data_IF_416145268985
#
_entry.id   IF_416145268985
#
_cell.length_a   1.000
_cell.length_b   1.000
_cell.length_c   1.000
_cell.angle_alpha   90.00
_cell.angle_beta   90.00
_cell.angle_gamma   90.00
#
_symmetry.space_group_name_H-M   'P 1'
#
loop_
_entity.id
_entity.type
_entity.pdbx_description
1 polymer ?
#
# COMPACT_ATOMS: atom_id res chain seq x y z
N UNK A 1 22.96 10.73 -10.01
CA UNK A 1 22.98 10.79 -11.18
C UNK A 1 23.74 9.54 -11.77
N UNK A 2 23.91 8.84 -12.70
CA UNK A 2 24.63 7.48 -13.20
C UNK A 2 25.33 8.08 -14.27
N UNK A 3 26.49 8.59 -13.89
CA UNK A 3 27.58 9.59 -15.03
C UNK A 3 29.22 8.51 -15.01
N UNK A 4 29.25 8.92 -16.31
CA UNK A 4 30.49 7.86 -16.22
C UNK A 4 31.63 8.93 -17.49
N UNK A 5 32.51 9.27 -16.89
CA UNK A 5 33.74 10.07 -17.76
C UNK A 5 34.88 9.38 -18.16
N UNK A 6 34.96 9.69 -19.59
CA UNK A 6 35.38 8.55 -20.50
C UNK A 6 36.63 9.90 -20.80
N UNK A 7 37.69 9.35 -21.32
CA UNK A 7 39.43 10.17 -21.97
C UNK A 7 38.62 10.10 -23.34
N UNK A 8 38.41 10.67 -24.29
CA UNK A 8 38.45 10.62 -25.46
C UNK A 8 39.64 10.87 -26.34
N UNK A 9 39.70 9.90 -27.40
CA UNK A 9 41.07 9.60 -28.03
C UNK A 9 41.41 11.74 -28.20
N UNK A 10 42.55 11.76 -27.88
CA UNK A 10 42.73 13.23 -28.17
C UNK A 10 44.32 13.56 -28.31
N UNK A 11 44.91 14.45 -28.94
CA UNK A 11 46.07 14.77 -28.93
C UNK A 11 46.44 15.68 -27.61
N UNK A 12 47.25 15.60 -26.67
CA UNK A 12 47.43 16.59 -25.78
C UNK A 12 48.70 17.49 -26.06
N UNK A 13 47.95 18.85 -25.98
CA UNK A 13 48.64 20.35 -26.57
C UNK A 13 48.61 20.96 -25.34
N UNK A 14 49.80 21.78 -25.05
CA UNK A 14 50.11 22.71 -23.50
C UNK A 14 49.63 22.20 -22.17
N UNK A 15 49.63 20.58 -22.13
CA UNK A 15 49.23 20.20 -20.68
C UNK A 15 47.89 19.71 -20.76
N UNK A 16 46.37 20.37 -20.99
CA UNK A 16 45.20 19.91 -20.76
C UNK A 16 44.84 18.65 -21.40
N UNK A 17 44.06 18.10 -21.01
CA UNK A 17 43.30 17.02 -21.22
C UNK A 17 42.14 17.15 -20.79
N UNK A 18 41.24 16.75 -22.00
CA UNK A 18 39.92 16.88 -21.80
C UNK A 18 39.31 15.40 -21.86
N UNK A 19 38.00 16.33 -20.66
CA UNK A 19 37.43 14.83 -20.08
C UNK A 19 35.59 14.96 -20.60
N UNK A 20 35.40 13.53 -21.23
CA UNK A 20 33.92 13.59 -21.36
C UNK A 20 33.32 13.06 -20.63
N UNK A 21 32.58 13.71 -20.01
CA UNK A 21 30.99 13.33 -19.19
C UNK A 21 29.68 13.27 -19.78
N UNK A 22 29.73 11.24 -19.57
CA UNK A 22 28.51 11.07 -20.62
C UNK A 22 27.45 10.70 -18.93
N UNK A 23 26.23 11.31 -19.16
CA UNK A 23 25.37 11.83 -18.09
C UNK A 23 24.74 9.92 -18.88
N UNK A 24 24.26 8.87 -17.88
CA UNK A 24 23.75 8.08 -18.08
C UNK A 24 22.29 8.05 -18.41
N UNK A 25 21.09 7.03 -18.87
CA UNK A 25 19.90 7.15 -19.22
C UNK A 25 19.39 6.18 -19.17
N UNK A 26 17.90 5.79 -19.38
CA UNK A 26 17.41 4.80 -19.19
C UNK A 26 16.81 4.62 -20.70
N UNK A 27 17.80 3.36 -21.41
CA UNK A 27 17.71 3.20 -22.89
C UNK A 27 15.94 2.37 -23.05
N UNK A 28 16.07 1.33 -22.40
CA UNK A 28 14.87 0.66 -22.32
C UNK A 28 14.25 0.02 -20.68
N UNK A 29 13.28 -0.57 -21.10
CA UNK A 29 12.55 -1.23 -19.53
C UNK A 29 11.97 -2.36 -20.00
N UNK A 30 12.34 -3.45 -19.35
CA UNK A 30 11.88 -4.44 -19.46
C UNK A 30 11.16 -5.01 -18.37
N UNK A 31 10.39 -6.53 -18.30
CA UNK A 31 9.74 -6.53 -17.37
C UNK A 31 9.55 -7.53 -16.61
N UNK A 32 9.90 -8.63 -16.41
CA UNK A 32 10.39 -10.06 -15.92
C UNK A 32 9.12 -10.97 -15.24
N UNK A 33 8.77 -11.45 -15.03
CA UNK A 33 7.86 -12.40 -14.03
C UNK A 33 6.26 -12.07 -14.16
N UNK A 34 5.58 -12.88 -13.72
CA UNK A 34 4.05 -13.00 -13.96
C UNK A 34 3.47 -12.81 -12.61
N UNK A 35 3.49 -11.40 -12.08
CA UNK A 35 2.72 -10.62 -11.01
C UNK A 35 1.26 -11.50 -10.88
N UNK A 36 0.45 -11.59 -9.76
CA UNK A 36 -0.90 -11.64 -9.93
C UNK A 36 -1.89 -10.59 -10.35
N UNK A 37 -1.21 -9.57 -9.91
CA UNK A 37 -1.88 -7.97 -10.58
C UNK A 37 -1.79 -7.94 -11.96
N UNK A 38 -2.10 -6.30 -11.96
CA UNK A 38 -2.20 -5.89 -13.54
C UNK A 38 -1.02 -5.48 -14.37
N UNK A 39 -0.27 -6.20 -14.71
CA UNK A 39 0.88 -6.17 -15.57
C UNK A 39 1.29 -4.46 -16.07
N UNK A 40 -0.24 -4.10 -16.79
CA UNK A 40 -0.05 -2.76 -16.91
C UNK A 40 0.03 -1.60 -16.38
N UNK A 41 -0.20 -1.52 -15.17
CA UNK A 41 -0.63 -0.21 -14.30
C UNK A 41 1.12 -0.88 -14.38
N UNK A 42 1.75 -1.81 -13.57
CA UNK A 42 3.25 -2.07 -13.33
C UNK A 42 4.05 -1.28 -14.38
N UNK A 43 3.98 -1.85 -15.30
CA UNK A 43 4.36 -0.72 -16.60
C UNK A 43 4.40 0.68 -16.90
N UNK A 44 3.18 1.04 -16.19
CA UNK A 44 2.73 2.50 -16.01
C UNK A 44 3.95 3.21 -14.95
N UNK A 45 4.42 2.57 -13.92
CA UNK A 45 4.76 3.26 -12.78
C UNK A 45 6.37 2.80 -13.27
N UNK A 46 6.94 2.06 -14.15
CA UNK A 46 8.42 1.63 -14.66
C UNK A 46 8.83 2.58 -15.79
N UNK A 47 7.57 2.40 -17.11
CA UNK A 47 7.68 3.95 -17.73
C UNK A 47 8.21 5.20 -17.67
N UNK A 48 8.15 5.80 -15.75
CA UNK A 48 8.46 7.32 -15.86
C UNK A 48 9.53 7.43 -15.73
N UNK A 49 10.60 6.05 -15.96
CA UNK A 49 11.78 6.14 -15.75
C UNK A 49 12.61 6.71 -17.13
N UNK A 50 11.87 6.48 -17.92
CA UNK A 50 11.95 6.66 -19.53
C UNK A 50 11.71 8.06 -19.90
N UNK A 51 10.79 8.69 -19.47
CA UNK A 51 10.49 9.98 -19.45
C UNK A 51 11.24 11.13 -18.59
N UNK A 52 12.20 10.34 -17.66
CA UNK A 52 13.15 11.47 -17.24
C UNK A 52 14.46 11.20 -17.58
N UNK A 53 15.02 12.18 -18.40
CA UNK A 53 16.08 12.73 -18.43
C UNK A 53 17.44 11.62 -18.23
N UNK A 54 18.42 12.14 -17.59
CA UNK A 54 20.09 11.61 -16.85
C UNK A 54 19.38 10.75 -15.33
N UNK A 55 19.45 9.24 -15.65
CA UNK A 55 18.89 8.44 -14.40
C UNK A 55 19.40 8.68 -13.30
N UNK A 56 18.59 9.25 -12.32
CA UNK A 56 19.15 9.53 -10.83
C UNK A 56 18.77 8.10 -9.86
N UNK A 57 19.38 7.63 -9.29
CA UNK A 57 19.30 6.87 -8.45
C UNK A 57 18.22 6.55 -7.45
N UNK A 58 17.94 8.22 -7.30
CA UNK A 58 16.46 8.70 -5.97
C UNK A 58 15.53 8.31 -7.28
N UNK A 59 15.17 8.27 -8.53
CA UNK A 59 14.11 8.23 -9.33
C UNK A 59 14.02 6.18 -9.51
N UNK A 60 15.07 5.84 -9.90
CA UNK A 60 15.18 4.29 -9.79
C UNK A 60 14.64 4.00 -8.18
N UNK A 61 15.05 4.37 -7.21
CA UNK A 61 14.25 4.03 -5.98
C UNK A 61 13.18 4.07 -6.01
N UNK A 62 12.98 5.26 -6.27
CA UNK A 62 11.32 5.89 -6.01
C UNK A 62 10.23 5.11 -6.57
N UNK A 63 10.78 4.40 -8.11
CA UNK A 63 10.14 3.69 -8.75
C UNK A 63 9.45 2.58 -7.90
N UNK A 64 10.78 1.51 -7.38
CA UNK A 64 11.25 0.81 -6.83
C UNK A 64 10.41 0.43 -5.77
N UNK A 65 10.52 1.36 -4.63
CA UNK A 65 9.82 1.55 -3.57
C UNK A 65 8.56 1.81 -3.67
N UNK A 66 7.80 2.66 -5.04
CA UNK A 66 5.88 2.81 -5.29
C UNK A 66 5.69 1.40 -5.91
N UNK A 67 6.47 0.86 -6.50
CA UNK A 67 6.02 -0.60 -7.34
C UNK A 67 6.14 -1.50 -5.87
N UNK A 68 6.72 -1.58 -4.92
CA UNK A 68 6.42 -2.86 -3.56
C UNK A 68 5.51 -2.15 -2.67
N UNK A 69 5.07 -0.65 -2.89
CA UNK A 69 3.73 -0.42 -2.01
C UNK A 69 2.65 -0.93 -2.47
N UNK A 70 2.44 -1.76 -3.63
CA UNK A 70 1.38 -2.10 -4.76
C UNK A 70 1.17 -3.64 -3.82
N UNK A 71 0.20 -4.06 -3.50
CA UNK A 71 -0.81 -5.18 -3.05
C UNK A 71 -0.42 -6.61 -3.27
N UNK A 72 0.25 -6.98 -3.18
CA UNK A 72 0.42 -8.67 -3.59
C UNK A 72 1.88 -8.59 -4.70
N UNK A 73 2.51 -7.36 -4.94
CA UNK A 73 3.72 -7.08 -5.39
C UNK A 73 5.03 -7.37 -4.48
N UNK A 74 5.78 -7.90 -5.35
CA UNK A 74 7.78 -7.90 -4.83
C UNK A 74 8.51 -7.69 -6.70
N UNK A 75 8.99 -6.12 -6.26
CA UNK A 75 9.56 -6.09 -7.34
C UNK A 75 11.48 -5.58 -7.36
N UNK A 76 11.68 -6.04 -7.83
CA UNK A 76 13.07 -5.72 -7.80
C UNK A 76 14.13 -5.77 -9.34
N UNK A 77 14.86 -4.69 -9.69
CA UNK A 77 15.87 -4.42 -11.03
C UNK A 77 17.03 -4.48 -10.84
N UNK A 78 17.09 -4.84 -12.28
CA UNK A 78 19.00 -5.09 -12.88
C UNK A 78 18.68 -4.02 -13.51
N UNK A 79 19.61 -3.10 -13.29
CA UNK A 79 20.54 -2.19 -14.71
C UNK A 79 21.99 -2.72 -15.00
N UNK A 80 21.40 -3.16 -16.99
CA UNK A 80 22.87 -3.87 -17.52
C UNK A 80 22.94 -2.58 -18.49
N UNK A 81 24.26 -2.61 -18.98
CA UNK A 81 24.57 -1.22 -20.27
C UNK A 81 23.64 -2.06 -21.17
N UNK A 82 23.41 -0.68 -21.84
CA UNK A 82 22.66 -1.23 -23.33
C UNK A 82 23.50 -1.25 -24.44
N UNK A 83 23.39 -2.28 -24.90
CA UNK A 83 24.15 -2.54 -26.21
C UNK A 83 23.85 -1.28 -27.59
N UNK A 84 22.77 -1.18 -27.40
CA UNK A 84 22.41 -0.37 -29.02
C UNK A 84 22.46 0.76 -29.03
N UNK A 85 22.41 1.56 -27.70
CA UNK A 85 22.80 3.58 -26.96
C UNK A 85 23.75 3.42 -26.27
N UNK A 86 25.10 3.96 -26.42
CA UNK A 86 26.32 4.53 -25.74
C UNK A 86 25.80 5.02 -24.63
N UNK A 87 26.06 4.79 -23.64
CA UNK A 87 25.57 5.79 -22.42
C UNK A 87 24.85 5.40 -21.75
N UNK A 88 23.58 4.79 -22.25
CA UNK A 88 22.32 4.00 -21.85
C UNK A 88 22.31 3.08 -21.18
N UNK A 89 21.11 2.99 -20.38
CA UNK A 89 21.18 1.62 -19.60
C UNK A 89 19.61 0.88 -19.59
N UNK A 90 19.94 -0.63 -20.00
CA UNK A 90 18.47 -1.08 -19.50
C UNK A 90 18.06 -1.32 -18.46
N UNK A 91 17.19 -1.23 -18.21
CA UNK A 91 16.34 -1.54 -16.69
C UNK A 91 15.32 -2.99 -17.37
N UNK A 92 16.24 -4.05 -15.98
CA UNK A 92 15.47 -5.40 -16.20
C UNK A 92 14.37 -5.33 -14.56
N UNK A 93 13.01 -5.21 -14.87
CA UNK A 93 12.55 -5.04 -13.22
C UNK A 93 11.84 -6.77 -13.28
N UNK A 94 12.10 -7.14 -12.18
CA UNK A 94 11.91 -8.65 -12.41
C UNK A 94 10.73 -8.38 -11.12
N UNK A 95 9.37 -9.15 -11.34
CA UNK A 95 8.30 -8.63 -10.38
C UNK A 95 7.51 -10.63 -10.34
N UNK A 96 7.46 -10.45 -9.12
CA UNK A 96 6.87 -11.63 -8.19
C UNK A 96 5.66 -11.16 -7.44
N UNK A 97 4.76 -12.32 -7.57
CA UNK A 97 3.59 -12.59 -6.62
C UNK A 97 3.92 -12.22 -4.91
N UNK A 98 3.49 -11.55 -4.39
CA UNK A 98 3.48 -11.45 -2.85
C UNK A 98 2.55 -12.49 -2.42
N UNK A 99 2.08 -13.04 -0.63
CA UNK A 99 1.14 -13.53 -0.63
C UNK A 99 -0.30 -12.78 -0.59
N UNK A 100 -0.98 -13.60 -1.41
CA UNK A 100 -2.50 -13.84 -1.39
C UNK A 100 -2.85 -13.26 -0.42
N UNK A 101 -3.31 -13.62 0.47
CA UNK A 101 -3.71 -13.66 1.66
C UNK A 101 -3.22 -13.42 3.08
N UNK A 102 -3.22 -12.66 3.98
CA UNK A 102 -2.66 -12.24 5.51
C UNK A 102 -3.73 -12.63 6.10
N UNK A 103 -3.93 -13.42 7.42
CA UNK A 103 -4.85 -13.08 8.69
C UNK A 103 -4.41 -13.56 9.58
N UNK A 104 -4.49 -12.45 10.63
CA UNK A 104 -4.41 -12.35 12.12
C UNK A 104 -5.07 -12.14 13.30
N UNK A 105 -5.16 -12.84 13.83
CA UNK A 105 -6.09 -13.25 15.25
C UNK A 105 -5.90 -12.59 16.21
N UNK A 106 -6.40 -12.27 17.36
CA UNK A 106 -5.69 -11.94 18.74
C UNK A 106 -7.27 -12.02 19.62
N UNK A 107 -7.12 -12.80 20.92
CA UNK A 107 -7.59 -12.74 22.08
C UNK A 107 -7.13 -11.87 22.91
N UNK A 108 -7.76 -11.04 23.77
CA UNK A 108 -6.95 -10.50 24.84
C UNK A 108 -8.90 -9.99 25.96
N UNK A 109 -7.81 -9.76 27.03
CA UNK A 109 -9.25 -9.64 28.44
C UNK A 109 -8.68 -8.16 28.52
N UNK A 110 -8.70 -7.21 27.81
CA UNK A 110 -8.85 -5.85 27.91
C UNK A 110 -10.19 -4.81 28.08
N UNK A 111 -11.38 -5.71 27.58
CA UNK A 111 -12.54 -4.98 27.45
C UNK A 111 -12.96 -4.28 28.57
N UNK A 112 -14.07 -4.06 28.97
CA UNK A 112 -15.18 -3.58 30.30
C UNK A 112 -16.28 -4.57 30.81
N UNK A 113 -16.44 -4.44 31.85
CA UNK A 113 -17.67 -5.81 32.57
C UNK A 113 -18.83 -5.49 31.50
N UNK A 114 -18.62 -4.12 30.74
CA UNK A 114 -20.18 -4.01 30.17
C UNK A 114 -20.21 -4.46 28.95
N UNK A 115 -19.31 -4.13 28.21
CA UNK A 115 -18.89 -5.09 26.88
C UNK A 115 -18.30 -5.98 26.74
N UNK A 116 -18.37 -7.04 27.77
CA UNK A 116 -16.96 -8.02 27.53
C UNK A 116 -15.97 -7.87 27.99
N UNK A 117 -15.58 -8.60 29.32
CA UNK A 117 -14.00 -8.84 29.49
C UNK A 117 -13.04 -9.37 28.27
N UNK A 118 -13.53 -10.21 27.54
CA UNK A 118 -12.81 -10.78 26.74
C UNK A 118 -13.02 -10.71 25.36
N UNK A 119 -11.95 -10.30 24.57
CA UNK A 119 -12.64 -9.48 23.44
C UNK A 119 -11.72 -10.30 22.05
N UNK A 120 -12.23 -11.12 21.39
CA UNK A 120 -11.52 -11.97 20.16
C UNK A 120 -11.69 -10.97 19.01
N UNK A 121 -10.59 -10.73 18.14
CA UNK A 121 -10.81 -10.31 16.88
C UNK A 121 -9.85 -10.99 15.85
N UNK A 122 -10.10 -11.05 14.88
CA UNK A 122 -9.61 -11.74 13.29
C UNK A 122 -9.74 -10.36 12.27
N UNK A 123 -8.70 -10.64 11.76
CA UNK A 123 -8.58 -9.62 10.10
C UNK A 123 -8.06 -10.10 9.20
N UNK A 124 -8.30 -10.43 7.89
CA UNK A 124 -8.04 -11.05 6.86
C UNK A 124 -7.40 -9.69 6.06
N UNK A 125 -6.65 -9.80 4.86
CA UNK A 125 -6.31 -9.39 3.70
C UNK A 125 -6.07 -10.00 2.26
N UNK A 126 -6.42 -9.73 2.06
CA UNK A 126 -6.34 -10.34 0.07
C UNK A 126 -5.71 -9.55 -0.77
N UNK A 127 -4.64 -9.81 -1.32
CA UNK A 127 -3.94 -9.23 -2.25
C UNK A 127 -4.34 -9.46 -3.60
N UNK A 128 -4.51 -8.64 -4.78
CA UNK A 128 -5.01 -8.35 -6.04
C UNK A 128 -5.30 -9.85 -6.01
N UNK A 129 -6.49 -10.17 -5.43
CA UNK A 129 -7.61 -11.01 -5.51
C UNK A 129 -8.12 -10.89 -7.03
N UNK A 130 -8.87 -9.85 -7.01
CA UNK A 130 -9.33 -9.29 -8.28
C UNK A 130 -8.39 -9.22 -9.87
N UNK A 131 -7.14 -9.20 -9.20
CA UNK A 131 -6.03 -9.11 -10.37
C UNK A 131 -5.53 -7.43 -10.57
N UNK A 132 -6.34 -6.45 -9.85
CA UNK A 132 -6.15 -5.09 -10.22
C UNK A 132 -5.33 -4.44 -9.10
N UNK A 133 -4.12 -5.18 -8.46
CA UNK A 133 -3.00 -4.49 -7.55
C UNK A 133 -3.94 -4.16 -6.30
N UNK A 134 -4.76 -4.37 -6.20
CA UNK A 134 -5.67 -3.76 -5.11
C UNK A 134 -5.58 -4.90 -3.63
N UNK A 135 -6.06 -4.12 -2.37
CA UNK A 135 -6.43 -5.13 -1.20
C UNK A 135 -8.12 -5.13 -0.74
N UNK A 136 -7.93 -6.21 -0.51
CA UNK A 136 -9.65 -6.59 0.03
C UNK A 136 -9.54 -6.55 1.50
N UNK A 137 -9.64 -5.94 2.68
CA UNK A 137 -9.89 -6.50 3.99
C UNK A 137 -11.09 -6.39 5.00
N UNK A 138 -11.07 -7.59 5.38
CA UNK A 138 -12.50 -8.00 6.07
C UNK A 138 -11.71 -7.95 7.56
N UNK A 139 -12.51 -7.06 8.75
CA UNK A 139 -12.09 -7.52 10.18
C UNK A 139 -13.46 -7.84 11.08
N UNK A 140 -12.98 -8.55 11.69
CA UNK A 140 -14.47 -9.00 12.86
C UNK A 140 -13.68 -8.56 14.54
N UNK A 141 -14.97 -8.46 15.32
CA UNK A 141 -14.20 -8.58 16.59
C UNK A 141 -15.98 -8.94 17.45
N UNK A 142 -15.50 -9.54 18.03
CA UNK A 142 -16.71 -9.98 19.23
C UNK A 142 -16.46 -9.82 20.88
N UNK A 143 -17.24 -9.60 21.35
CA UNK A 143 -17.29 -10.13 23.05
C UNK A 143 -18.24 -10.47 23.77
N UNK A 144 -18.30 -11.71 23.55
CA UNK A 144 -19.45 -12.71 24.25
C UNK A 144 -19.52 -12.41 25.48
N UNK A 145 -20.41 -12.32 26.50
CA UNK A 145 -20.80 -12.46 27.98
C UNK A 145 -20.46 -13.40 28.64
N UNK A 146 -20.03 -14.52 27.78
CA UNK A 146 -20.10 -15.83 28.19
C UNK A 146 -21.42 -16.94 28.49
N UNK A 147 -22.36 -16.49 27.92
CA UNK A 147 -23.84 -16.73 27.73
C UNK A 147 -23.61 -16.47 26.22
N UNK A 148 -24.81 -17.02 25.95
CA UNK A 148 -25.52 -16.97 24.24
C UNK A 148 -25.50 -15.48 23.95
N UNK A 149 -25.60 -14.48 24.12
CA UNK A 149 -25.76 -12.91 24.02
C UNK A 149 -24.13 -12.86 23.48
N UNK A 150 -24.20 -11.57 22.80
CA UNK A 150 -23.27 -11.15 22.59
C UNK A 150 -23.66 -9.42 22.87
N UNK A 151 -22.23 -9.23 23.39
CA UNK A 151 -22.00 -7.48 23.86
C UNK A 151 -21.39 -6.58 23.46
N UNK A 152 -20.92 -7.03 22.61
CA UNK A 152 -20.22 -6.50 21.39
C UNK A 152 -20.27 -7.35 20.44
N UNK A 153 -20.36 -6.75 18.93
CA UNK A 153 -20.21 -7.45 18.16
C UNK A 153 -19.91 -6.30 16.62
N UNK A 154 -18.50 -6.19 15.95
CA UNK A 154 -18.22 -5.75 15.04
C UNK A 154 -17.59 -5.89 13.62
N UNK A 155 -18.05 -5.69 12.45
CA UNK A 155 -17.52 -6.16 10.89
C UNK A 155 -17.13 -5.07 10.83
N UNK A 156 -15.79 -5.50 9.64
CA UNK A 156 -15.45 -4.12 9.03
C UNK A 156 -15.07 -4.66 7.31
N UNK A 157 -15.24 -4.14 6.45
CA UNK A 157 -14.78 -4.23 4.99
C UNK A 157 -14.28 -2.98 4.65
N UNK A 158 -13.01 -3.48 3.80
CA UNK A 158 -12.88 -2.13 3.24
C UNK A 158 -12.18 -2.57 1.63
N UNK A 159 -11.71 -1.79 0.36
CA UNK A 159 -10.86 -1.77 -0.38
C UNK A 159 -10.23 -1.17 -0.70
N UNK A 160 -9.37 -1.07 -1.10
CA UNK A 160 -8.03 -0.41 -1.40
C UNK A 160 -7.23 -0.17 -3.34
N UNK A 161 -7.51 0.76 -3.10
CA UNK A 161 -7.03 0.62 -5.37
C UNK A 161 -6.24 1.38 -5.86
N UNK A 162 -4.88 0.84 -5.51
CA UNK A 162 -3.92 1.91 -7.01
C UNK A 162 -4.42 2.47 -7.86
N UNK A 163 -4.18 3.72 -8.15
CA UNK A 163 -4.94 4.23 -8.77
C UNK A 163 -3.62 5.43 -9.46
N UNK A 164 -3.47 5.51 -11.56
CA UNK A 164 -2.48 6.22 -11.99
C UNK A 164 -1.00 5.13 -11.37
N UNK A 165 0.30 6.40 -11.84
CA UNK A 165 1.65 5.41 -11.93
C UNK A 165 2.51 6.57 -10.79
N UNK A 166 2.08 7.36 -9.85
CA UNK A 166 2.20 8.21 -8.70
C UNK A 166 2.09 7.25 -7.56
N UNK A 167 1.77 6.14 -7.35
CA UNK A 167 1.50 6.11 -5.68
C UNK A 167 -0.02 5.89 -5.00
N UNK A 168 -0.49 7.12 -5.74
CA UNK A 168 -1.95 7.30 -5.26
C UNK A 168 -2.44 5.90 -5.25
N UNK A 169 -3.18 6.25 -3.96
CA UNK A 169 -4.05 5.32 -3.56
C UNK A 169 -5.81 5.52 -3.16
N UNK A 170 -6.78 4.72 -3.54
CA UNK A 170 -8.23 5.53 -3.16
C UNK A 170 -8.52 4.37 -2.28
N UNK A 171 -9.51 4.40 -1.24
CA UNK A 171 -10.05 3.51 -0.40
C UNK A 171 -11.31 3.72 0.18
N UNK A 172 -12.06 2.83 -0.27
CA UNK A 172 -13.40 2.83 0.45
C UNK A 172 -13.96 1.97 1.45
N UNK A 173 -14.50 1.99 2.49
CA UNK A 173 -14.77 1.29 3.82
C UNK A 173 -15.48 1.38 4.36
N UNK A 174 -16.57 0.88 4.74
CA UNK A 174 -17.58 0.08 5.15
C UNK A 174 -17.38 -0.62 7.29
N UNK A 175 -17.92 0.25 7.94
CA UNK A 175 -18.40 -0.73 9.15
C UNK A 175 -18.82 -1.03 10.10
N UNK A 176 -19.23 -1.60 10.81
CA UNK A 176 -20.59 -1.75 11.49
C UNK A 176 -20.33 -2.05 13.01
N UNK A 177 -21.12 -1.88 13.98
CA UNK A 177 -20.74 -2.32 15.52
C UNK A 177 -22.07 -2.11 15.98
N UNK A 178 -22.44 -3.46 16.44
CA UNK A 178 -23.22 -3.87 17.43
C UNK A 178 -23.30 -3.95 19.04
N UNK A 179 -24.11 -3.03 19.97
CA UNK A 179 -23.52 -3.28 21.13
C UNK A 179 -24.87 -3.56 21.92
N UNK A 180 -24.89 -4.41 23.14
CA UNK A 180 -25.67 -4.74 23.84
C UNK A 180 -24.84 -4.68 25.34
N UNK A 181 -25.02 -3.43 25.99
CA UNK A 181 -23.87 -3.99 27.61
C UNK A 181 -24.55 -4.85 28.81
N UNK A 182 -23.68 -5.52 28.72
CA UNK A 182 -24.50 -6.44 29.92
C UNK A 182 -23.98 -5.94 31.62
N UNK A 183 -23.63 -7.15 32.39
CA UNK A 183 -23.83 -6.69 33.44
C UNK A 183 -24.76 -5.49 34.35
N UNK A 184 -24.34 -4.67 35.27
CA UNK A 184 -25.36 -3.42 35.70
C UNK A 184 -26.26 -2.76 34.35
N UNK A 185 -26.13 -2.99 33.54
CA UNK A 185 -26.75 -2.28 32.58
C UNK A 185 -27.55 -2.94 31.90
N UNK A 186 -27.44 -4.52 31.73
CA UNK A 186 -28.33 -5.28 31.00
C UNK A 186 -30.14 -5.06 31.43
N UNK A 187 -30.34 -4.65 33.17
CA UNK A 187 -31.29 -4.01 33.28
C UNK A 187 -32.44 -3.20 32.35
N UNK A 188 -31.50 -2.23 31.48
CA UNK A 188 -32.21 -1.16 31.04
C UNK A 188 -32.42 -1.64 29.60
N UNK A 189 -32.12 -2.83 28.77
CA UNK A 189 -32.46 -2.76 27.63
C UNK A 189 -31.41 -2.62 26.32
N UNK A 190 -30.68 -1.75 26.96
CA UNK A 190 -29.55 -0.71 26.13
C UNK A 190 -29.58 -1.34 24.68
N UNK A 191 -29.62 -1.17 23.41
CA UNK A 191 -29.21 -1.47 22.59
C UNK A 191 -28.68 -0.65 21.27
N UNK A 192 -27.33 -0.46 21.26
CA UNK A 192 -26.71 0.38 20.22
C UNK A 192 -26.43 -0.11 19.12
N UNK A 193 -26.50 0.59 17.57
CA UNK A 193 -26.24 0.56 16.44
C UNK A 193 -25.49 1.34 16.03
N UNK A 194 -24.05 1.16 15.52
CA UNK A 194 -22.92 2.29 14.96
C UNK A 194 -22.82 1.56 13.31
N UNK A 195 -22.78 2.82 12.53
CA UNK A 195 -22.54 2.40 10.96
C UNK A 195 -21.67 3.54 10.35
N UNK A 196 -20.49 3.17 9.93
CA UNK A 196 -19.26 4.47 9.28
C UNK A 196 -19.18 3.64 7.85
N UNK A 197 -18.81 5.02 7.20
CA UNK A 197 -18.84 4.62 5.71
C UNK A 197 -17.65 5.99 5.56
N UNK A 198 -15.96 4.94 5.10
CA UNK A 198 -14.96 5.61 4.68
C UNK A 198 -14.66 5.78 3.43
N UNK A 199 -14.51 6.80 2.83
CA UNK A 199 -13.95 6.97 1.49
C UNK A 199 -12.69 8.20 1.62
N UNK A 200 -11.75 7.33 1.72
CA UNK A 200 -9.80 7.94 1.76
C UNK A 200 -8.95 8.42 0.25
N UNK A 201 -8.62 9.23 0.12
CA UNK A 201 -7.70 9.27 -0.75
C UNK A 201 -6.30 9.40 -0.10
N UNK A 202 -4.93 8.30 -1.04
CA UNK A 202 -3.81 8.73 0.00
C UNK A 202 -2.58 9.11 -1.57
N UNK A 203 -1.96 10.06 -1.54
CA UNK A 203 -0.66 10.38 -2.26
C UNK A 203 0.50 10.43 -1.73
N UNK A 204 1.64 9.98 -1.98
CA UNK A 204 3.21 9.43 -1.40
C UNK A 204 3.84 11.05 -2.01
N UNK A 205 3.82 12.26 -1.50
CA UNK A 205 4.73 13.00 -1.71
C UNK A 205 6.29 12.98 -1.39
N UNK A 206 6.59 12.08 -0.95
CA UNK A 206 8.10 11.75 -0.53
C UNK A 206 8.15 10.22 -0.12
N UNK A 207 8.75 9.70 -1.00
CA UNK A 207 8.87 8.41 -1.06
C UNK A 207 10.55 7.54 -1.64
N UNK A 208 10.86 7.50 -0.10
CA UNK A 208 12.59 7.04 0.11
C UNK A 208 12.85 6.08 0.99
N UNK A 209 13.73 5.70 0.65
CA UNK A 209 14.36 4.30 1.86
C UNK A 209 14.52 5.48 3.30
N UNK A 210 14.89 6.39 3.85
CA UNK A 210 15.10 7.26 4.34
C UNK A 210 13.87 8.40 5.26
N UNK A 211 12.99 8.65 3.75
CA UNK A 211 11.95 9.89 4.53
C UNK A 211 10.71 8.88 3.39
N UNK A 212 10.07 9.20 4.67
CA UNK A 212 8.11 8.77 3.51
C UNK A 212 7.20 10.02 4.27
N UNK A 213 6.36 10.59 3.28
CA UNK A 213 5.01 11.92 3.25
C UNK A 213 4.17 11.48 2.61
N UNK A 214 3.15 11.46 3.03
CA UNK A 214 2.20 10.87 2.46
C UNK A 214 1.07 12.24 2.53
N UNK A 215 0.40 12.34 1.60
CA UNK A 215 -0.97 13.44 2.47
C UNK A 215 -2.25 12.59 1.73
N UNK A 216 -3.26 12.67 3.14
CA UNK A 216 -4.14 11.62 2.79
C UNK A 216 -5.76 12.69 2.94
N UNK A 217 -6.23 12.48 1.97
CA UNK A 217 -8.01 13.06 2.24
C UNK A 217 -8.62 12.11 2.90
N UNK A 218 -9.74 12.25 3.75
CA UNK A 218 -10.53 11.32 4.05
C UNK A 218 -12.13 12.07 4.50
N UNK A 219 -12.82 11.54 4.18
CA UNK A 219 -14.44 11.52 4.03
C UNK A 219 -14.99 10.01 5.56
N UNK A 220 -15.62 10.42 6.19
CA UNK A 220 -16.11 9.92 6.93
C UNK A 220 -17.35 10.04 6.98
N UNK A 221 -18.84 9.16 7.33
CA UNK A 221 -20.10 9.40 7.50
C UNK A 221 -20.31 8.45 8.64
N UNK A 222 -20.78 8.93 9.86
CA UNK A 222 -21.25 7.74 10.78
C UNK A 222 -22.71 8.11 11.18
N UNK A 223 -23.40 7.34 11.12
CA UNK A 223 -24.67 6.67 11.78
C UNK A 223 -24.85 6.09 12.66
N UNK A 224 -25.34 6.51 13.67
CA UNK A 224 -25.40 6.14 15.24
C UNK A 224 -27.38 5.65 15.57
N UNK A 225 -27.78 4.61 16.04
CA UNK A 225 -28.97 4.42 16.52
C UNK A 225 -28.58 3.62 18.07
N UNK A 226 -29.33 3.95 18.89
CA UNK A 226 -29.71 4.11 20.29
C UNK A 226 -31.01 3.26 20.90
N UNK A 227 -31.42 2.60 21.43
CA UNK A 227 -32.61 2.11 22.10
C UNK A 227 -32.46 1.91 23.09
N UNK A 228 -33.37 2.38 24.23
CA UNK A 228 -33.26 2.16 25.43
C UNK A 228 -35.49 1.44 25.99
N UNK A 229 -35.05 1.31 26.82
CA UNK A 229 -36.10 0.88 28.01
C UNK A 229 -36.32 1.23 29.42
N UNK A 230 -36.14 2.45 29.32
CA UNK A 230 -36.10 3.63 30.61
C UNK A 230 -37.67 3.28 30.61
N UNK A 231 -38.45 2.19 31.93
CA UNK A 231 -39.80 2.49 32.09
C UNK A 231 -39.20 3.11 33.44
#
# INVERSE_FOLDING_TARGET
ILTQVIIPPQTIEKGVVGLQVVEGFVSDIKIQGAPRGDIAMIRRYANRLLEKGPLDAKDLEHVMLTLNDLPGVVARSVLSASVDQPGGSDVTIIVESDELYNVSWALNNRGTRYMGPMVFSADAQLNSALKLNEAIRVGIATAPDGHVDREMDFLSLSYKQPVGPYGTTLEGGFSTALSSPGYTLSQFDINGRAENYVLRAEHPVIRTRNKDLRVSLQFDALNSHRTDNIN
#
